data_IF_302726333632
#
_entry.id   IF_302726333632
#
_cell.length_a   1.000
_cell.length_b   1.000
_cell.length_c   1.000
_cell.angle_alpha   90.00
_cell.angle_beta   90.00
_cell.angle_gamma   90.00
#
_symmetry.space_group_name_H-M   'P 1'
#
loop_
_entity.id
_entity.type
_entity.pdbx_description
1 polymer ?
#
# COMPACT_ATOMS: atom_id res chain seq x y z
N UNK A 1 -16.27 -3.40 -3.04
CA UNK A 1 -15.17 -2.80 -2.06
C UNK A 1 -14.21 -3.08 -1.08
N UNK A 2 -13.18 -4.08 -1.30
CA UNK A 2 -12.43 -4.20 -0.04
C UNK A 2 -11.41 -2.57 -0.24
N UNK A 3 -11.75 -2.31 0.64
CA UNK A 3 -10.93 -0.18 0.90
C UNK A 3 -9.34 -0.74 1.53
N UNK A 4 -8.90 0.00 0.75
CA UNK A 4 -7.33 0.10 1.27
C UNK A 4 -7.07 0.21 2.17
N UNK A 5 -7.17 -0.09 3.28
CA UNK A 5 -7.25 0.67 4.71
C UNK A 5 -6.11 1.38 4.71
N UNK A 6 -6.35 2.70 5.71
CA UNK A 6 -5.40 3.59 5.72
C UNK A 6 -4.97 3.09 7.58
N UNK A 7 -3.67 2.46 7.84
CA UNK A 7 -3.51 2.08 8.90
C UNK A 7 -2.03 2.85 8.86
N UNK A 8 -1.21 2.94 10.51
CA UNK A 8 -0.58 3.56 10.72
C UNK A 8 0.99 2.84 10.63
N UNK A 9 2.03 3.37 10.87
CA UNK A 9 3.49 2.43 9.96
C UNK A 9 3.75 0.96 10.83
N UNK A 10 3.43 1.25 12.47
CA UNK A 10 3.95 0.06 13.26
C UNK A 10 2.98 -0.90 13.49
N UNK A 11 1.41 -0.49 13.04
CA UNK A 11 0.12 -1.74 12.82
C UNK A 11 0.58 -2.53 11.62
N UNK A 12 1.12 -2.00 10.40
CA UNK A 12 1.33 -2.35 8.88
C UNK A 12 2.60 -3.55 9.26
N UNK A 13 3.93 -2.54 9.85
CA UNK A 13 4.59 -3.42 10.17
C UNK A 13 4.33 -4.83 10.88
N UNK A 14 3.79 -4.68 12.14
CA UNK A 14 3.14 -6.11 12.87
C UNK A 14 2.74 -6.90 12.28
N UNK A 15 1.58 -6.43 10.98
CA UNK A 15 1.05 -7.23 9.90
C UNK A 15 1.74 -7.80 8.92
N UNK A 16 3.32 -7.84 8.89
CA UNK A 16 4.16 -8.05 8.00
C UNK A 16 4.23 -7.65 6.39
N UNK A 17 3.52 -6.46 6.50
CA UNK A 17 3.63 -5.62 5.44
C UNK A 17 4.72 -4.56 5.43
N UNK A 18 5.11 -4.49 4.28
CA UNK A 18 6.24 -3.34 4.06
C UNK A 18 6.12 -2.35 2.93
N UNK A 19 7.04 -1.36 3.06
CA UNK A 19 6.70 -0.13 2.03
C UNK A 19 6.80 -0.11 0.43
N UNK A 20 6.22 -0.66 -0.07
CA UNK A 20 6.87 -0.82 -2.15
C UNK A 20 7.14 0.63 -2.14
N UNK A 21 5.97 1.79 -2.06
CA UNK A 21 6.16 3.04 -2.65
C UNK A 21 6.85 4.13 -1.73
N UNK A 22 7.49 5.30 -1.99
CA UNK A 22 7.79 6.34 -1.12
C UNK A 22 6.26 6.71 -0.87
N UNK A 23 6.00 7.94 -0.17
CA UNK A 23 4.80 8.31 0.18
C UNK A 23 4.71 9.26 -1.03
N UNK A 24 3.22 9.59 -1.52
CA UNK A 24 2.32 10.33 -2.25
C UNK A 24 2.23 11.39 -1.60
N UNK A 25 2.47 12.71 -2.20
CA UNK A 25 1.72 14.34 -2.15
C UNK A 25 0.19 14.02 -2.33
N UNK A 26 -0.68 14.26 -1.46
CA UNK A 26 -1.66 14.47 -2.35
C UNK A 26 -2.26 15.77 -1.75
N UNK A 27 -2.83 16.43 -3.00
CA UNK A 27 -4.19 15.36 -3.82
C UNK A 27 -2.75 15.44 -5.14
N UNK A 28 -1.47 16.13 -4.93
CA UNK A 28 -0.95 16.45 -6.59
C UNK A 28 -0.33 14.84 -6.83
N UNK A 29 -0.44 14.03 -6.28
CA UNK A 29 -0.22 12.63 -6.94
C UNK A 29 -1.00 11.11 -6.87
N UNK A 30 -2.37 11.98 -6.47
CA UNK A 30 -3.79 11.22 -6.29
C UNK A 30 -3.62 10.19 -7.73
N UNK A 31 -3.10 10.57 -8.97
CA UNK A 31 -3.10 9.91 -10.18
C UNK A 31 -2.45 8.54 -9.97
N UNK A 32 -1.46 8.85 -9.87
CA UNK A 32 -0.21 7.83 -9.42
C UNK A 32 -0.73 6.47 -8.65
N UNK A 33 -1.09 7.25 -7.15
CA UNK A 33 -1.62 6.23 -6.62
C UNK A 33 -2.78 5.29 -6.71
N UNK A 34 -3.75 5.74 -7.77
CA UNK A 34 -4.62 5.45 -8.21
C UNK A 34 -4.05 4.49 -9.16
N UNK A 35 -3.07 4.85 -10.35
CA UNK A 35 -2.48 3.61 -11.14
C UNK A 35 -2.12 2.30 -10.14
N UNK A 36 -1.35 2.61 -8.84
CA UNK A 36 -0.70 1.58 -8.41
C UNK A 36 -1.55 0.79 -7.55
N UNK A 37 -2.69 0.88 -7.23
CA UNK A 37 -3.72 0.79 -6.36
C UNK A 37 -4.41 0.05 -7.22
N UNK A 38 -4.95 0.13 -8.74
CA UNK A 38 -5.31 -0.73 -9.68
C UNK A 38 -4.32 -1.91 -10.10
N UNK A 39 -2.93 -1.75 -10.34
CA UNK A 39 -2.02 -2.61 -10.38
C UNK A 39 -2.65 -3.88 -9.60
N UNK A 40 -2.40 -3.30 -8.10
CA UNK A 40 -2.26 -4.03 -7.05
C UNK A 40 -3.60 -4.64 -6.82
N UNK A 41 -4.74 -4.54 -7.25
CA UNK A 41 -6.09 -5.02 -7.74
C UNK A 41 -6.29 -5.91 -8.66
N UNK A 42 -5.25 -5.61 -9.75
CA UNK A 42 -5.17 -6.26 -10.96
C UNK A 42 -4.37 -7.51 -10.59
N UNK A 43 -3.41 -7.59 -9.72
CA UNK A 43 -2.92 -8.76 -9.46
C UNK A 43 -2.98 -9.73 -7.94
N UNK A 44 -4.43 -9.25 -7.38
CA UNK A 44 -4.85 -9.56 -6.07
C UNK A 44 -3.71 -9.61 -5.00
N UNK A 45 -3.08 -8.92 -5.12
CA UNK A 45 -1.84 -8.31 -4.11
C UNK A 45 -2.50 -7.54 -2.72
N UNK A 46 -2.24 -8.57 -1.67
CA UNK A 46 -2.12 -7.84 -0.45
C UNK A 46 -1.38 -6.84 -0.46
N UNK A 47 -2.39 -5.23 -0.19
CA UNK A 47 -2.27 -4.40 0.35
C UNK A 47 -2.75 -3.36 1.28
N UNK A 48 -1.75 -2.30 1.83
CA UNK A 48 -2.38 -0.99 2.57
C UNK A 48 -2.17 0.20 2.51
N UNK A 49 -2.29 1.10 2.47
CA UNK A 49 -2.35 2.40 2.77
C UNK A 49 -1.56 2.94 4.25
N UNK A 50 -0.44 3.70 4.32
CA UNK A 50 0.09 4.10 5.44
C UNK A 50 0.18 5.79 5.48
N UNK A 51 -0.66 6.37 6.15
CA UNK A 51 -0.48 7.61 6.42
C UNK A 51 1.02 7.66 7.24
N UNK A 52 1.78 8.65 6.53
CA UNK A 52 3.07 9.61 7.15
C UNK A 52 3.07 10.81 7.11
N UNK A 53 3.98 11.68 8.01
CA UNK A 53 4.00 12.89 7.93
C UNK A 53 4.65 13.51 6.16
N UNK A 54 4.73 12.58 5.08
CA UNK A 54 5.39 13.04 3.79
C UNK A 54 4.02 12.43 3.24
N UNK A 55 2.96 11.97 3.53
CA UNK A 55 1.84 11.98 2.55
C UNK A 55 1.72 10.29 2.57
N UNK A 56 0.95 9.69 1.80
CA UNK A 56 0.65 8.22 1.72
C UNK A 56 1.21 7.14 1.23
N UNK A 57 1.66 6.01 1.75
CA UNK A 57 2.49 5.04 0.77
C UNK A 57 1.47 3.91 0.97
N UNK A 58 1.66 3.30 -0.42
CA UNK A 58 1.65 1.50 -0.64
C UNK A 58 2.61 0.85 0.01
N UNK A 59 1.72 -0.35 0.77
CA UNK A 59 2.35 -1.14 1.67
C UNK A 59 2.30 -2.61 1.16
N UNK A 60 2.94 -3.45 1.21
CA UNK A 60 2.38 -4.98 0.46
C UNK A 60 2.60 -5.71 1.39
N UNK A 61 2.01 -6.77 1.29
CA UNK A 61 2.33 -8.05 2.51
C UNK A 61 3.41 -8.59 1.52
N UNK A 62 4.29 -9.22 2.66
CA UNK A 62 5.42 -10.02 2.38
C UNK A 62 5.34 -11.24 2.07
N UNK A 63 4.31 -11.76 2.60
CA UNK A 63 3.41 -13.49 3.19
C UNK A 63 3.86 -13.66 1.30
N UNK A 64 3.68 -13.68 0.72
CA UNK A 64 3.15 -13.81 -0.57
C UNK A 64 4.31 -14.49 -1.58
N UNK A 65 5.65 -15.14 -0.73
CA UNK A 65 6.72 -15.90 -1.72
C UNK A 65 6.14 -17.42 -1.61
N UNK A 66 5.57 -18.40 -1.94
CA UNK A 66 5.51 -19.65 -2.08
C UNK A 66 4.78 -20.31 -3.18
N UNK A 67 4.93 -19.87 -4.24
CA UNK A 67 3.51 -19.99 -5.23
C UNK A 67 4.50 -19.74 -7.07
N UNK A 68 4.90 -20.71 -6.78
CA UNK A 68 6.10 -21.66 -8.33
C UNK A 68 6.12 -22.78 -7.74
#
# INVERSE_FOLDING_TARGET
MKNSTLTDSRTARAAGYRALTNPYRLPEEQQMLDNVLADMRRGSISHCLVKSKGGVAVWRNGHNTTGL
#
